data_IF_021846601558
#
_entry.id   IF_021846601558
#
_cell.length_a   1.000
_cell.length_b   1.000
_cell.length_c   1.000
_cell.angle_alpha   90.00
_cell.angle_beta   90.00
_cell.angle_gamma   90.00
#
_symmetry.space_group_name_H-M   'P 1'
#
loop_
_entity.id
_entity.type
_entity.pdbx_description
1 polymer ?
#
# COMPACT_ATOMS: atom_id res chain seq x y z
N UNK A 1 -20.07 -29.63 -14.53
CA UNK A 1 -18.90 -29.57 -14.21
C UNK A 1 -18.10 -28.57 -13.33
N UNK A 2 -18.21 -28.28 -12.14
CA UNK A 2 -18.06 -27.18 -10.66
C UNK A 2 -16.89 -26.20 -11.88
N UNK A 3 -17.10 -24.38 -11.61
CA UNK A 3 -16.02 -23.62 -11.66
C UNK A 3 -15.29 -24.12 -10.11
N UNK A 4 -14.20 -23.99 -9.86
CA UNK A 4 -13.28 -24.57 -8.78
C UNK A 4 -13.09 -22.67 -8.22
N UNK A 5 -13.21 -23.02 -6.81
CA UNK A 5 -13.64 -21.93 -5.85
C UNK A 5 -12.43 -21.00 -6.19
N UNK A 6 -12.91 -19.58 -6.33
CA UNK A 6 -12.15 -18.54 -6.16
C UNK A 6 -11.19 -18.78 -5.07
N UNK A 7 -9.86 -18.64 -4.75
CA UNK A 7 -9.06 -18.75 -3.04
C UNK A 7 -8.40 -17.12 -3.15
N UNK A 8 -9.09 -16.44 -4.13
CA UNK A 8 -8.22 -14.62 -4.04
C UNK A 8 -8.67 -14.08 -3.20
N UNK A 9 -9.10 -14.26 -1.99
CA UNK A 9 -9.66 -13.54 -0.61
C UNK A 9 -9.20 -13.72 0.74
N UNK A 10 -7.73 -14.06 0.68
CA UNK A 10 -7.12 -14.07 1.94
C UNK A 10 -5.62 -13.90 1.65
N UNK A 11 -4.99 -13.60 0.56
CA UNK A 11 -3.80 -12.92 0.35
C UNK A 11 -3.20 -11.38 0.79
N UNK A 12 -4.25 -10.47 0.35
CA UNK A 12 -3.96 -9.00 1.03
C UNK A 12 -4.99 -7.92 1.48
N UNK A 13 -5.74 -8.34 1.95
CA UNK A 13 -6.52 -7.90 3.20
C UNK A 13 -5.49 -7.12 4.11
N UNK A 14 -5.18 -6.23 4.30
CA UNK A 14 -4.37 -5.34 5.65
C UNK A 14 -5.66 -6.03 6.76
N UNK A 15 -5.16 -6.86 7.29
CA UNK A 15 -5.60 -7.36 8.39
C UNK A 15 -4.86 -7.75 8.93
N UNK A 16 -3.93 -6.94 10.61
CA UNK A 16 -4.53 -7.48 11.86
C UNK A 16 -4.42 -9.01 12.11
N UNK A 17 -3.18 -9.05 12.54
CA UNK A 17 -2.91 -10.77 13.17
C UNK A 17 -3.04 -10.25 14.80
N UNK A 18 -3.45 -10.31 15.83
CA UNK A 18 -2.96 -10.72 17.39
C UNK A 18 -2.23 -11.73 17.39
N UNK A 19 -1.51 -11.73 17.74
CA UNK A 19 -0.60 -12.78 18.29
C UNK A 19 -1.41 -13.41 19.52
N UNK A 20 -1.84 -14.88 19.90
CA UNK A 20 -2.39 -15.26 20.77
C UNK A 20 -2.31 -15.48 22.05
N UNK A 21 -3.69 -15.29 22.65
CA UNK A 21 -4.00 -15.26 24.46
C UNK A 21 -2.90 -16.79 24.64
N UNK A 22 -2.63 -16.89 25.80
CA UNK A 22 -2.62 -17.68 26.61
C UNK A 22 -3.21 -17.06 28.06
N UNK A 23 -3.75 -17.74 28.75
CA UNK A 23 -4.37 -17.26 29.82
C UNK A 23 -3.34 -16.89 31.12
N UNK A 24 -3.57 -16.00 32.09
CA UNK A 24 -3.37 -15.91 33.28
C UNK A 24 -4.24 -15.55 33.89
N UNK A 25 -4.71 -15.95 35.25
CA UNK A 25 -5.70 -16.07 36.20
C UNK A 25 -6.47 -15.08 36.85
N UNK A 26 -8.08 -15.32 36.60
CA UNK A 26 -8.44 -14.25 37.46
C UNK A 26 -7.71 -14.05 38.84
N UNK A 27 -7.59 -12.87 39.38
CA UNK A 27 -7.89 -11.97 40.41
C UNK A 27 -8.22 -10.52 40.34
N UNK A 28 -9.77 -10.93 40.55
CA UNK A 28 -10.51 -9.63 41.17
C UNK A 28 -9.98 -9.16 42.20
N UNK A 29 -9.59 -7.79 42.52
CA UNK A 29 -9.85 -6.92 43.42
C UNK A 29 -9.89 -5.23 43.12
N UNK A 30 -10.62 -4.80 43.82
CA UNK A 30 -11.04 -3.38 43.03
C UNK A 30 -10.26 -2.20 43.12
N UNK A 31 -10.00 -1.23 42.09
CA UNK A 31 -9.61 -0.19 42.56
C UNK A 31 -10.33 0.59 40.29
N UNK A 32 -11.25 1.64 41.09
CA UNK A 32 -11.56 2.12 39.96
C UNK A 32 -10.70 3.33 39.19
N UNK A 33 -9.94 2.82 38.55
CA UNK A 33 -8.95 3.62 37.62
C UNK A 33 -8.87 3.48 36.21
N UNK A 34 -10.06 4.02 35.77
CA UNK A 34 -9.68 4.76 33.53
C UNK A 34 -9.79 3.25 33.22
N UNK A 35 -10.73 2.93 33.01
CA UNK A 35 -11.26 2.09 31.55
C UNK A 35 -11.12 2.73 30.51
N UNK A 36 -9.62 3.18 30.11
CA UNK A 36 -9.47 3.62 28.39
C UNK A 36 -7.82 3.28 28.12
N UNK A 37 -8.04 1.49 27.73
CA UNK A 37 -6.58 1.48 26.30
C UNK A 37 -7.04 0.53 26.14
N UNK A 38 -7.61 1.53 25.14
CA UNK A 38 -8.22 1.21 23.70
C UNK A 38 -7.58 -0.15 22.95
N UNK A 39 -7.85 -1.08 22.48
CA UNK A 39 -7.67 -2.05 21.62
C UNK A 39 -6.92 -1.00 20.16
N UNK A 40 -5.54 -1.19 20.35
CA UNK A 40 -4.78 -0.08 19.02
C UNK A 40 -5.33 -1.29 18.29
N UNK A 41 -6.11 -1.01 17.58
CA UNK A 41 -6.33 -1.17 15.93
C UNK A 41 -5.35 -1.04 15.23
N UNK A 42 -4.15 -2.86 14.90
CA UNK A 42 -2.70 -2.69 14.40
C UNK A 42 -2.96 -2.06 12.97
N UNK A 43 -3.52 -1.08 12.43
CA UNK A 43 -3.45 -0.58 11.51
C UNK A 43 -2.20 -0.26 10.58
N UNK A 44 -1.71 -0.60 9.52
CA UNK A 44 0.06 -0.12 9.04
C UNK A 44 -0.87 0.62 7.96
N UNK A 45 -0.19 2.31 8.48
CA UNK A 45 -0.54 3.46 7.52
C UNK A 45 1.02 3.28 6.47
N UNK A 46 0.18 3.77 5.06
CA UNK A 46 1.30 3.44 4.47
C UNK A 46 1.76 4.94 4.25
N UNK A 47 3.06 4.85 4.21
CA UNK A 47 3.93 6.09 4.38
C UNK A 47 3.70 6.75 2.96
N UNK A 48 3.56 8.22 2.67
CA UNK A 48 3.39 9.30 2.16
C UNK A 48 4.61 9.79 1.48
N UNK A 49 5.81 9.16 1.97
CA UNK A 49 7.07 10.06 1.58
C UNK A 49 8.32 9.09 1.52
N UNK A 50 9.13 8.94 0.84
CA UNK A 50 10.25 7.67 1.30
C UNK A 50 11.29 8.28 0.22
N UNK A 51 12.40 8.45 0.82
CA UNK A 51 13.71 9.06 0.11
C UNK A 51 14.50 7.58 -0.71
N UNK A 52 13.56 6.93 -1.09
CA UNK A 52 14.50 5.87 -1.64
C UNK A 52 12.95 6.49 -3.39
N UNK A 53 12.48 7.14 -3.11
CA UNK A 53 12.01 7.69 -4.97
C UNK A 53 12.61 7.87 -5.63
N UNK A 54 14.00 8.50 -5.47
CA UNK A 54 15.51 8.96 -6.26
C UNK A 54 15.52 7.44 -6.88
N UNK A 55 15.27 6.32 -6.69
CA UNK A 55 15.84 5.14 -7.42
C UNK A 55 14.89 5.08 -8.52
N UNK A 56 13.61 5.75 -9.04
CA UNK A 56 12.59 5.46 -9.73
C UNK A 56 13.24 5.26 -11.29
N UNK A 57 12.66 4.62 -12.04
CA UNK A 57 13.14 4.50 -13.15
C UNK A 57 12.53 6.20 -14.10
N UNK A 58 13.24 6.46 -14.79
CA UNK A 58 12.39 8.20 -15.81
C UNK A 58 11.41 7.72 -16.25
N UNK A 59 11.37 6.84 -17.09
CA UNK A 59 10.27 6.20 -17.68
C UNK A 59 9.72 5.33 -17.60
N UNK A 60 8.27 5.64 -16.38
CA UNK A 60 7.24 4.79 -15.44
C UNK A 60 5.75 4.77 -16.43
N UNK A 61 5.60 5.33 -17.82
CA UNK A 61 4.63 5.08 -18.37
C UNK A 61 4.70 4.02 -19.26
N UNK A 62 5.95 3.54 -19.78
CA UNK A 62 6.12 2.38 -20.68
C UNK A 62 6.35 1.35 -19.25
N UNK A 63 5.59 0.16 -19.22
CA UNK A 63 5.28 -0.65 -18.05
C UNK A 63 5.28 -2.18 -18.55
N UNK A 64 5.57 -2.80 -18.12
CA UNK A 64 4.97 -4.22 -18.40
C UNK A 64 3.77 -4.44 -18.39
N UNK A 65 3.04 -5.38 -18.78
CA UNK A 65 1.85 -5.69 -19.16
C UNK A 65 1.12 -6.39 -17.27
N UNK A 66 0.45 -6.35 -16.69
CA UNK A 66 -0.18 -6.80 -14.72
C UNK A 66 0.11 -8.87 -15.23
N UNK A 67 -0.32 -9.26 -16.67
CA UNK A 67 -0.12 -10.73 -16.96
C UNK A 67 1.21 -11.36 -17.06
N UNK A 68 2.34 -10.28 -17.24
CA UNK A 68 3.68 -10.52 -17.39
C UNK A 68 4.35 -11.65 -16.47
N UNK A 69 4.54 -12.54 -16.79
CA UNK A 69 5.22 -14.13 -15.84
C UNK A 69 6.42 -13.18 -15.17
N UNK A 70 7.01 -13.82 -14.23
CA UNK A 70 7.92 -13.75 -13.65
C UNK A 70 9.54 -14.20 -14.26
N UNK A 71 10.20 -13.12 -14.94
CA UNK A 71 11.46 -13.41 -15.74
C UNK A 71 12.24 -14.64 -15.25
N UNK A 72 12.34 -15.08 -14.12
CA UNK A 72 13.48 -15.73 -13.55
C UNK A 72 12.47 -17.48 -13.71
N UNK A 73 10.93 -17.27 -13.18
CA UNK A 73 10.47 -18.82 -12.77
C UNK A 73 9.27 -19.38 -13.80
N UNK A 74 9.06 -18.14 -14.78
CA UNK A 74 7.48 -17.81 -15.79
C UNK A 74 6.51 -18.23 -14.53
N UNK A 75 6.50 -17.71 -13.60
CA UNK A 75 5.21 -18.29 -12.90
C UNK A 75 4.55 -16.88 -13.22
N UNK A 76 2.97 -17.39 -13.98
CA UNK A 76 2.33 -16.56 -14.02
C UNK A 76 1.27 -15.18 -13.19
N UNK A 77 1.67 -15.78 -11.26
CA UNK A 77 0.75 -15.17 -10.65
C UNK A 77 1.94 -14.45 -10.09
N UNK A 78 1.07 -13.96 -8.70
CA UNK A 78 1.88 -12.87 -7.45
C UNK A 78 3.54 -12.32 -8.14
N UNK A 79 2.89 -11.62 -9.13
CA UNK A 79 4.53 -10.83 -9.67
C UNK A 79 4.03 -9.60 -9.43
N UNK A 80 5.88 -8.87 -9.27
CA UNK A 80 5.85 -7.64 -8.83
C UNK A 80 6.78 -6.91 -9.82
N UNK A 81 6.37 -5.51 -10.26
CA UNK A 81 7.36 -4.93 -11.16
C UNK A 81 8.56 -4.40 -10.30
N UNK A 82 9.65 -3.70 -10.87
CA UNK A 82 10.62 -3.04 -10.21
C UNK A 82 10.82 -2.27 -10.66
N UNK A 83 10.32 -1.17 -9.53
CA UNK A 83 10.43 0.76 -10.58
C UNK A 83 11.46 1.24 -10.84
N UNK A 84 12.07 0.80 -10.73
CA UNK A 84 14.00 0.90 -11.32
C UNK A 84 14.21 0.73 -12.78
N UNK A 85 14.18 -1.14 -12.83
CA UNK A 85 14.22 -1.56 -13.87
C UNK A 85 13.32 -1.96 -14.75
N UNK A 86 11.87 -2.26 -14.03
CA UNK A 86 10.88 -2.78 -14.97
C UNK A 86 11.34 -4.10 -15.24
N UNK A 87 11.89 -5.25 -14.20
CA UNK A 87 11.89 -6.39 -14.07
C UNK A 87 10.53 -7.11 -13.60
N UNK A 88 10.23 -7.91 -14.04
CA UNK A 88 9.11 -8.40 -13.50
C UNK A 88 9.37 -9.59 -12.60
N UNK A 89 9.23 -9.67 -11.23
CA UNK A 89 9.41 -10.59 -10.68
C UNK A 89 8.68 -11.39 -9.68
N UNK A 90 8.44 -12.68 -9.10
CA UNK A 90 7.27 -13.25 -8.40
C UNK A 90 7.83 -12.71 -6.92
N UNK A 91 6.75 -12.75 -5.72
CA UNK A 91 7.08 -12.23 -4.84
C UNK A 91 7.33 -13.28 -4.09
N UNK A 92 7.63 -12.77 -2.37
CA UNK A 92 8.33 -13.14 -1.27
C UNK A 92 7.89 -14.61 -1.03
N UNK A 93 6.45 -14.72 -1.11
CA UNK A 93 5.40 -15.53 -1.41
C UNK A 93 5.58 -17.08 -2.48
N UNK A 94 6.24 -16.60 -3.18
CA UNK A 94 6.69 -17.45 -4.12
C UNK A 94 7.40 -18.17 -4.40
N UNK A 95 8.36 -17.60 -5.51
CA UNK A 95 9.85 -18.28 -5.19
C UNK A 95 11.07 -16.79 -4.63
N UNK A 96 10.41 -15.72 -3.95
CA UNK A 96 11.38 -14.55 -3.27
C UNK A 96 12.14 -14.28 -4.66
N UNK A 97 12.28 -14.16 -5.86
CA UNK A 97 12.89 -13.75 -6.75
C UNK A 97 12.82 -11.65 -6.90
N UNK A 98 11.82 -11.29 -6.42
CA UNK A 98 11.86 -9.86 -5.85
C UNK A 98 12.75 -9.25 -5.11
N UNK A 99 12.72 -10.37 -4.12
CA UNK A 99 12.99 -9.74 -2.77
C UNK A 99 14.52 -9.62 -2.79
N UNK A 100 15.32 -11.05 -3.75
CA UNK A 100 16.56 -11.46 -4.06
C UNK A 100 17.05 -10.25 -4.88
N UNK A 101 16.27 -9.65 -5.96
CA UNK A 101 16.57 -8.27 -6.53
C UNK A 101 16.71 -7.44 -6.47
N UNK A 102 15.85 -6.91 -4.99
CA UNK A 102 16.35 -6.06 -4.32
C UNK A 102 17.94 -5.93 -3.45
N UNK A 103 17.69 -7.05 -2.78
CA UNK A 103 19.40 -7.04 -2.48
C UNK A 103 20.21 -7.26 -3.07
N UNK A 104 20.15 -7.76 -4.15
CA UNK A 104 21.46 -8.00 -5.22
C UNK A 104 21.90 -6.65 -5.95
N UNK A 105 20.81 -5.51 -6.66
CA UNK A 105 21.00 -4.64 -6.75
C UNK A 105 20.53 -3.71 -6.40
N UNK A 106 20.17 -3.30 -5.43
CA UNK A 106 19.94 -2.35 -4.39
C UNK A 106 18.36 -1.72 -5.03
N UNK A 107 17.96 -2.43 -5.78
CA UNK A 107 16.48 -1.02 -6.12
C UNK A 107 15.68 -2.02 -5.13
N UNK A 108 14.98 -0.56 -4.42
CA UNK A 108 13.89 -0.94 -3.23
C UNK A 108 12.49 -0.85 -3.22
N UNK A 109 12.46 -0.12 -4.62
CA UNK A 109 10.94 -0.18 -5.04
C UNK A 109 9.98 -1.02 -5.66
N UNK A 110 8.86 -1.37 -5.90
CA UNK A 110 8.51 -2.67 -6.89
C UNK A 110 6.87 -2.01 -6.10
N UNK A 111 6.02 -2.38 -7.26
CA UNK A 111 4.90 -2.45 -7.67
C UNK A 111 4.19 -3.90 -7.24
N UNK A 112 2.88 -4.36 -6.51
CA UNK A 112 2.34 -5.57 -6.75
C UNK A 112 1.17 -5.36 -7.98
N UNK A 113 1.17 -6.36 -9.01
CA UNK A 113 0.47 -6.73 -9.95
C UNK A 113 -0.86 -7.02 -9.10
N UNK A 114 -0.50 -7.65 -8.23
CA UNK A 114 -1.77 -7.99 -7.72
C UNK A 114 -2.86 -7.53 -7.22
N UNK A 115 -2.46 -6.43 -6.41
CA UNK A 115 -3.42 -5.28 -5.84
C UNK A 115 -2.94 -3.64 -6.22
N UNK A 116 -2.00 -3.96 -6.94
CA UNK A 116 -1.38 -1.68 -7.13
C UNK A 116 -0.54 -1.65 -6.09
N UNK A 117 -0.48 -2.42 -4.71
CA UNK A 117 -0.06 -1.51 -3.59
C UNK A 117 1.86 -1.54 -3.89
N UNK A 118 2.35 -0.08 -3.21
CA UNK A 118 4.13 -0.15 -3.29
C UNK A 118 4.76 -0.37 -2.03
N UNK A 119 5.81 -0.77 -2.34
CA UNK A 119 6.44 -1.32 -1.48
C UNK A 119 8.16 -1.04 -1.51
N UNK A 120 8.45 -0.60 -0.52
CA UNK A 120 9.71 -0.19 -0.30
C UNK A 120 10.72 -1.15 0.52
N UNK A 121 11.73 -2.24 0.10
CA UNK A 121 12.02 -3.20 0.56
C UNK A 121 13.03 -2.59 1.86
N UNK A 122 13.69 -1.28 1.53
CA UNK A 122 14.44 -0.73 2.38
C UNK A 122 14.25 -0.24 3.74
N UNK A 123 12.74 0.46 3.25
CA UNK A 123 12.06 1.09 4.54
C UNK A 123 11.60 0.01 5.32
N UNK A 124 11.15 -0.80 4.28
CA UNK A 124 9.97 -2.49 4.94
C UNK A 124 8.72 -1.90 5.23
N UNK A 125 7.95 -1.22 4.66
CA UNK A 125 6.99 -0.11 4.48
C UNK A 125 6.36 -0.20 2.75
N UNK A 126 4.92 -0.05 2.60
CA UNK A 126 4.17 0.32 1.77
C UNK A 126 4.27 2.32 2.04
N UNK A 127 4.47 1.98 0.33
CA UNK A 127 4.01 3.89 0.11
C UNK A 127 2.88 4.00 -0.62
N UNK A 128 1.95 4.89 0.00
CA UNK A 128 1.34 5.22 -0.52
C UNK A 128 1.02 6.07 -2.17
N UNK A 129 0.81 5.34 -3.59
CA UNK A 129 0.93 6.06 -4.68
C UNK A 129 -0.20 6.87 -5.41
N UNK A 130 -1.72 7.15 -4.30
CA UNK A 130 -1.99 8.02 -4.68
C UNK A 130 -1.76 9.39 -3.96
N UNK A 131 -0.87 9.48 -3.31
CA UNK A 131 -0.36 10.65 -2.13
C UNK A 131 0.64 11.08 -3.03
N UNK A 132 2.00 10.21 -3.31
CA UNK A 132 3.29 10.24 -3.61
C UNK A 132 2.99 10.85 -5.21
N UNK A 133 3.42 12.01 -5.78
CA UNK A 133 3.44 11.94 -7.19
C UNK A 133 3.88 11.71 -7.90
N UNK A 134 5.43 11.08 -7.79
CA UNK A 134 6.07 10.03 -8.40
C UNK A 134 6.23 9.32 -8.72
N UNK A 135 5.18 8.76 -7.63
CA UNK A 135 4.08 7.02 -8.19
C UNK A 135 3.12 6.96 -9.12
N UNK A 136 2.35 8.38 -8.92
CA UNK A 136 0.94 8.69 -9.43
C UNK A 136 1.02 7.99 -10.81
N UNK A 137 2.07 8.24 -12.01
CA UNK A 137 2.30 7.97 -12.59
C UNK A 137 2.11 6.52 -13.41
N UNK A 138 3.05 5.31 -12.78
CA UNK A 138 2.84 3.92 -12.98
C UNK A 138 1.45 3.57 -11.99
N UNK A 139 1.06 4.07 -11.17
CA UNK A 139 0.08 3.50 -10.45
C UNK A 139 -1.55 3.84 -11.69
N UNK A 140 -1.58 4.73 -12.31
CA UNK A 140 -2.76 4.96 -13.04
C UNK A 140 -2.40 4.46 -14.43
N UNK A 141 -0.81 3.78 -14.95
CA UNK A 141 -0.84 2.86 -16.06
C UNK A 141 -1.17 1.74 -15.86
N UNK A 142 -0.38 1.09 -14.59
CA UNK A 142 -0.78 -0.11 -14.09
C UNK A 142 -2.02 -0.23 -13.81
N UNK A 143 -2.84 0.53 -13.04
CA UNK A 143 -4.32 0.66 -13.06
C UNK A 143 -5.43 0.35 -14.53
N UNK A 144 -5.01 1.18 -15.20
CA UNK A 144 -5.68 0.90 -16.72
C UNK A 144 -5.18 -0.31 -17.29
N UNK A 145 -3.70 -0.75 -17.13
CA UNK A 145 -3.31 -2.10 -18.03
C UNK A 145 -4.69 -3.32 -17.15
N UNK A 146 -4.55 -3.12 -16.03
CA UNK A 146 -5.53 -3.97 -14.92
C UNK A 146 -6.75 -4.36 -15.36
N UNK A 147 -7.29 -3.21 -15.72
CA UNK A 147 -8.73 -2.83 -15.50
C UNK A 147 -9.52 -2.09 -16.72
N UNK A 148 -8.65 -1.72 -17.73
CA UNK A 148 -8.85 -1.17 -18.67
C UNK A 148 -9.82 0.26 -18.92
N UNK A 149 -10.03 0.96 -17.40
CA UNK A 149 -10.80 2.65 -17.10
C UNK A 149 -9.49 3.08 -16.28
N UNK A 150 -9.61 4.41 -16.23
CA UNK A 150 -8.95 5.39 -15.47
C UNK A 150 -9.09 4.83 -13.75
N UNK A 151 -8.58 5.24 -13.04
CA UNK A 151 -8.66 5.26 -11.45
C UNK A 151 -9.12 5.85 -10.62
N UNK A 152 -10.22 5.69 -9.76
CA UNK A 152 -10.93 6.64 -9.21
C UNK A 152 -10.38 7.78 -8.48
N UNK A 153 -11.06 9.05 -9.05
CA UNK A 153 -10.02 10.30 -8.31
C UNK A 153 -10.29 10.24 -6.66
N UNK A 154 -9.52 10.49 -5.92
CA UNK A 154 -8.78 10.09 -4.49
C UNK A 154 -9.79 11.92 -4.11
N UNK A 155 -10.75 11.58 -3.72
CA UNK A 155 -11.62 12.83 -3.34
C UNK A 155 -10.54 13.40 -1.58
N UNK A 156 -9.62 14.59 -1.79
CA UNK A 156 -8.99 15.26 -1.16
C UNK A 156 -10.16 16.02 -0.13
N UNK A 157 -10.52 15.52 1.47
CA UNK A 157 -11.42 16.31 2.01
C UNK A 157 -10.28 16.98 2.58
N UNK A 158 -9.97 18.36 1.92
CA UNK A 158 -9.67 19.47 2.89
C UNK A 158 -10.11 19.93 4.30
N UNK A 159 -10.07 19.62 4.85
CA UNK A 159 -10.41 19.89 6.50
C UNK A 159 -10.37 21.85 6.24
N UNK A 160 -11.39 22.35 5.79
CA UNK A 160 -10.86 23.82 6.06
C UNK A 160 -11.14 24.23 7.65
N UNK A 161 -10.28 24.81 8.19
CA UNK A 161 -10.21 25.19 9.60
C UNK A 161 -10.64 26.77 9.84
N UNK A 162 -11.70 26.42 10.64
CA UNK A 162 -12.55 27.46 11.11
C UNK A 162 -11.90 28.55 11.24
N UNK A 163 -12.27 29.42 11.06
CA UNK A 163 -12.21 31.22 11.44
C UNK A 163 -13.14 31.76 11.81
N UNK A 164 -13.59 31.63 12.91
CA UNK A 164 -15.03 32.30 13.57
C UNK A 164 -14.83 33.96 13.27
N UNK A 165 -15.86 34.31 12.48
CA UNK A 165 -16.54 36.00 13.08
C UNK A 165 -15.69 36.64 13.87
N UNK A 166 -16.14 37.87 13.12
CA UNK A 166 -16.03 39.23 14.00
C UNK A 166 -16.63 40.13 12.84
N UNK A 167 -17.70 40.38 13.17
CA UNK A 167 -18.57 41.97 12.51
C UNK A 167 -19.00 42.78 13.59
N UNK A 168 -18.96 44.23 13.02
CA UNK A 168 -20.22 45.21 13.77
C UNK A 168 -20.25 46.52 13.04
N UNK A 169 -21.32 46.86 12.14
CA UNK A 169 -22.04 47.96 12.01
C UNK A 169 -21.59 48.90 11.18
N UNK A 170 -22.62 49.44 10.14
CA UNK A 170 -23.35 50.46 10.10
C UNK A 170 -22.67 52.16 10.01
N UNK A 171 -22.64 52.88 9.02
CA UNK A 171 -23.52 54.36 9.29
C UNK A 171 -23.41 54.88 7.28
N UNK A 172 -24.33 54.85 6.74
CA UNK A 172 -25.11 56.04 6.88
C UNK A 172 -24.53 57.00 6.28
N UNK A 173 -24.53 58.00 5.34
CA UNK A 173 -24.44 59.27 5.03
C UNK A 173 -23.88 59.31 2.89
#
# INVERSE_FOLDING_TARGET
>A
MLPSQNTDFLKWQIKLVPLPLLPLELILEDDENDLIYGAGSGWVEARTSCDHLASLSSDLAHIPTPDTPCNRCQHPTENWLCLSCKDVLCSRFVNKHMLQHSQQINHCLALSYSDLSVWCFACDSYLDAQVIMQLRHVYETAYILKFGEAPPSRSVECSKGDQAEGGASSADS
#
